data_IF_344758588280
#
_entry.id   IF_344758588280
#
_cell.length_a   1.000
_cell.length_b   1.000
_cell.length_c   1.000
_cell.angle_alpha   90.00
_cell.angle_beta   90.00
_cell.angle_gamma   90.00
#
_symmetry.space_group_name_H-M   'P 1'
#
loop_
_entity.id
_entity.type
_entity.pdbx_description
1 polymer ?
#
# COMPACT_ATOMS: atom_id res chain seq x y z
N UNK A 1 33.87 -25.19 -24.44
CA UNK A 1 32.19 -25.51 -24.62
C UNK A 1 31.82 -24.07 -23.14
N UNK A 2 32.04 -23.54 -23.36
CA UNK A 2 31.09 -22.98 -22.11
C UNK A 2 31.50 -21.30 -22.70
N UNK A 3 30.20 -21.04 -23.17
CA UNK A 3 29.56 -19.10 -24.19
C UNK A 3 28.54 -19.98 -24.74
N UNK A 4 27.02 -19.63 -23.97
CA UNK A 4 25.73 -19.63 -23.90
C UNK A 4 24.86 -19.57 -23.50
N UNK A 5 25.24 -19.17 -22.23
CA UNK A 5 24.39 -18.96 -21.12
C UNK A 5 23.98 -17.60 -20.73
N UNK A 6 24.78 -16.44 -21.36
CA UNK A 6 25.12 -14.75 -20.79
C UNK A 6 23.96 -14.14 -22.11
N UNK A 7 23.48 -14.83 -22.88
CA UNK A 7 22.37 -13.99 -23.73
C UNK A 7 21.10 -14.45 -23.81
N UNK A 8 20.20 -15.04 -22.45
CA UNK A 8 18.77 -15.00 -22.27
C UNK A 8 18.47 -14.15 -21.14
N UNK A 9 19.37 -13.82 -20.15
CA UNK A 9 19.64 -13.13 -18.92
C UNK A 9 18.89 -11.70 -19.64
N UNK A 10 19.69 -11.14 -20.23
CA UNK A 10 19.61 -9.23 -21.03
C UNK A 10 18.11 -9.61 -21.62
N UNK A 11 17.60 -10.47 -22.23
CA UNK A 11 16.45 -10.70 -23.30
C UNK A 11 15.24 -10.06 -22.59
N UNK A 12 15.04 -10.84 -21.35
CA UNK A 12 13.64 -10.54 -20.68
C UNK A 12 13.45 -8.92 -19.99
N UNK A 13 15.02 -8.35 -20.21
CA UNK A 13 14.24 -6.96 -19.37
C UNK A 13 15.27 -5.40 -20.75
N UNK A 14 14.29 -6.13 -22.06
CA UNK A 14 14.76 -4.98 -23.12
C UNK A 14 14.16 -5.73 -24.00
N UNK A 15 12.80 -6.63 -23.98
CA UNK A 15 12.01 -6.97 -24.89
C UNK A 15 10.72 -6.14 -24.45
N UNK A 16 10.10 -4.79 -23.90
CA UNK A 16 9.03 -4.38 -23.39
C UNK A 16 9.91 -2.88 -24.14
N UNK A 17 10.14 -3.37 -25.01
CA UNK A 17 9.82 -1.57 -26.38
C UNK A 17 8.51 -1.38 -26.71
N UNK A 18 7.97 -0.64 -26.02
CA UNK A 18 7.13 0.41 -26.53
C UNK A 18 5.90 -0.02 -27.35
N UNK A 19 5.16 -0.95 -27.51
CA UNK A 19 4.10 -0.01 -28.34
C UNK A 19 3.34 0.96 -26.89
N UNK A 20 3.56 1.52 -28.26
CA UNK A 20 2.98 3.14 -27.86
C UNK A 20 1.75 2.86 -27.72
N UNK A 21 1.07 2.51 -26.53
CA UNK A 21 -0.23 2.62 -25.58
C UNK A 21 -0.52 3.96 -25.87
N UNK A 22 -0.86 4.98 -26.59
CA UNK A 22 -0.93 6.56 -26.08
C UNK A 22 -1.98 5.92 -25.03
N UNK A 23 -1.54 6.92 -24.14
CA UNK A 23 -2.38 6.69 -22.65
C UNK A 23 -3.18 7.86 -22.79
N UNK A 24 -4.46 7.76 -22.98
CA UNK A 24 -5.60 9.18 -22.37
C UNK A 24 -5.61 9.66 -21.38
N UNK A 25 -5.24 10.60 -21.03
CA UNK A 25 -5.61 11.78 -19.82
C UNK A 25 -6.55 12.86 -19.69
N UNK A 26 -7.78 12.38 -19.03
CA UNK A 26 -9.06 13.57 -19.02
C UNK A 26 -8.64 14.67 -17.96
N UNK A 27 -8.49 15.35 -18.39
CA UNK A 27 -8.37 16.60 -17.55
C UNK A 27 -9.22 17.65 -17.65
N UNK A 28 -9.58 17.89 -16.25
CA UNK A 28 -10.82 19.07 -16.04
C UNK A 28 -10.08 20.30 -15.86
N UNK A 29 -9.97 21.98 -16.69
CA UNK A 29 -9.61 22.60 -16.42
C UNK A 29 -11.01 23.79 -15.84
N UNK A 30 -10.95 24.36 -14.99
CA UNK A 30 -12.06 25.35 -14.92
C UNK A 30 -11.23 26.72 -14.24
N UNK A 31 -11.75 27.31 -14.98
CA UNK A 31 -11.33 28.75 -15.08
C UNK A 31 -12.05 29.79 -16.34
N UNK A 32 -12.46 31.20 -15.59
CA UNK A 32 -13.31 32.03 -15.99
C UNK A 32 -12.66 32.81 -16.82
N UNK A 33 -11.53 33.00 -17.20
CA UNK A 33 -10.69 33.72 -18.15
C UNK A 33 -10.41 33.60 -19.25
N UNK A 34 -10.92 33.59 -20.33
CA UNK A 34 -10.65 33.19 -21.97
C UNK A 34 -9.27 33.50 -22.38
N UNK A 35 -8.72 34.04 -22.19
CA UNK A 35 -7.22 34.50 -22.53
C UNK A 35 -6.14 33.10 -21.40
N UNK A 36 -6.56 33.25 -19.77
CA UNK A 36 -6.19 31.57 -19.13
C UNK A 36 -6.38 30.67 -19.97
N UNK A 37 -7.33 30.05 -20.32
CA UNK A 37 -8.10 28.67 -20.93
C UNK A 37 -7.28 28.78 -22.62
N UNK A 38 -7.10 29.77 -23.08
CA UNK A 38 -6.08 29.84 -24.38
C UNK A 38 -4.62 29.16 -23.93
N UNK A 39 -4.07 30.12 -22.86
CA UNK A 39 -2.68 29.83 -22.47
C UNK A 39 -2.62 27.98 -21.89
N UNK A 40 -3.79 27.83 -21.54
CA UNK A 40 -4.00 26.22 -20.89
C UNK A 40 -4.04 25.31 -22.51
N UNK A 41 -4.96 26.10 -23.52
CA UNK A 41 -5.16 24.99 -24.45
C UNK A 41 -3.45 24.92 -25.33
N UNK A 42 -3.03 25.90 -25.28
CA UNK A 42 -1.50 25.96 -26.35
C UNK A 42 -0.47 25.52 -25.61
N UNK A 43 -0.40 25.57 -24.32
CA UNK A 43 0.39 24.38 -22.99
C UNK A 43 0.37 23.19 -23.79
N UNK A 44 -1.03 22.65 -23.59
CA UNK A 44 -1.71 21.25 -23.90
C UNK A 44 -1.11 20.57 -25.41
N UNK A 45 -1.36 21.21 -26.16
CA UNK A 45 -0.93 21.49 -27.55
C UNK A 45 0.56 20.91 -27.84
N UNK A 46 1.65 21.71 -27.27
CA UNK A 46 2.72 21.85 -26.89
C UNK A 46 3.31 20.36 -26.21
N UNK A 47 2.79 20.31 -24.92
CA UNK A 47 2.98 19.01 -24.26
C UNK A 47 2.40 17.46 -25.01
N UNK A 48 1.29 17.92 -25.79
CA UNK A 48 1.18 16.51 -26.39
C UNK A 48 1.69 16.13 -27.87
N UNK A 49 2.60 17.07 -28.49
CA UNK A 49 3.21 16.61 -29.39
C UNK A 49 4.75 15.99 -29.25
N UNK A 50 5.03 16.05 -27.77
CA UNK A 50 6.30 15.02 -27.19
C UNK A 50 5.97 13.91 -26.16
N UNK A 51 4.75 13.92 -25.89
CA UNK A 51 4.12 13.10 -24.92
C UNK A 51 3.72 11.69 -24.72
N UNK A 52 3.84 10.85 -24.31
CA UNK A 52 3.67 9.44 -24.11
C UNK A 52 2.31 9.53 -23.69
N UNK A 53 1.61 10.27 -22.62
CA UNK A 53 0.40 10.26 -22.59
C UNK A 53 -0.04 11.55 -23.54
N UNK A 54 -1.43 11.00 -23.73
CA UNK A 54 -2.37 12.52 -24.45
C UNK A 54 -3.24 13.15 -23.43
N UNK A 55 -3.14 14.23 -23.40
CA UNK A 55 -3.86 15.07 -22.57
C UNK A 55 -5.69 15.27 -23.49
N UNK A 56 -6.14 14.59 -22.88
CA UNK A 56 -7.57 15.58 -23.68
C UNK A 56 -8.34 16.63 -22.59
N UNK A 57 -8.60 17.86 -23.12
CA UNK A 57 -8.99 18.77 -22.52
C UNK A 57 -10.59 18.81 -22.10
N UNK A 58 -11.32 19.22 -21.03
CA UNK A 58 -12.49 19.92 -20.86
C UNK A 58 -12.30 20.92 -20.35
N UNK A 59 -12.95 22.02 -21.02
CA UNK A 59 -13.42 23.34 -19.73
C UNK A 59 -14.58 23.38 -19.62
N UNK A 60 -14.12 24.51 -18.06
CA UNK A 60 -15.72 24.86 -17.42
C UNK A 60 -15.15 26.38 -17.44
N UNK A 61 -16.37 27.16 -18.00
CA UNK A 61 -15.93 28.77 -17.76
C UNK A 61 -16.68 29.34 -16.30
N UNK A 62 -17.67 28.24 -15.87
CA UNK A 62 -18.24 28.92 -14.81
C UNK A 62 -18.05 27.82 -13.40
N UNK A 63 -18.44 28.14 -12.24
CA UNK A 63 -18.82 27.43 -11.00
C UNK A 63 -19.75 26.25 -11.18
N UNK A 64 -20.94 26.52 -12.06
CA UNK A 64 -22.02 25.61 -11.97
C UNK A 64 -21.83 24.73 -13.06
N UNK A 65 -20.91 25.41 -14.24
CA UNK A 65 -20.61 24.12 -15.33
C UNK A 65 -19.39 22.86 -14.93
N UNK A 66 -18.31 23.46 -14.08
CA UNK A 66 -17.51 22.81 -13.56
C UNK A 66 -17.92 22.17 -12.60
N UNK A 67 -18.96 22.12 -11.76
CA UNK A 67 -19.68 21.60 -11.09
C UNK A 67 -20.25 20.20 -11.22
N UNK A 68 -21.32 20.58 -12.50
CA UNK A 68 -21.71 19.93 -13.42
C UNK A 68 -21.09 18.44 -13.98
N UNK A 69 -19.60 19.08 -14.55
CA UNK A 69 -18.77 18.17 -14.65
C UNK A 69 -18.42 17.20 -14.13
N UNK A 70 -18.05 17.55 -12.98
CA UNK A 70 -17.07 16.31 -11.95
C UNK A 70 -18.07 15.56 -11.18
N UNK A 71 -18.94 15.90 -11.71
CA UNK A 71 -20.62 14.64 -11.54
C UNK A 71 -20.92 13.99 -12.19
N UNK A 72 -21.11 14.39 -13.71
CA UNK A 72 -21.10 13.56 -14.65
C UNK A 72 -20.10 12.88 -15.79
N UNK A 73 -19.26 13.66 -15.83
CA UNK A 73 -17.86 12.79 -16.32
C UNK A 73 -16.97 11.95 -15.24
N UNK A 74 -15.90 11.78 -16.38
CA UNK A 74 -15.00 10.90 -15.14
C UNK A 74 -13.44 11.58 -15.37
N UNK A 75 -13.00 11.65 -14.63
CA UNK A 75 -11.78 12.84 -14.98
C UNK A 75 -10.49 12.30 -13.95
N UNK A 76 -9.35 12.18 -14.98
CA UNK A 76 -8.13 11.58 -14.03
C UNK A 76 -7.32 12.64 -13.52
N UNK A 77 -7.84 14.00 -13.50
CA UNK A 77 -7.37 14.97 -12.68
C UNK A 77 -7.76 16.52 -13.13
N UNK A 78 -7.90 17.62 -12.82
CA UNK A 78 -8.37 18.50 -12.38
C UNK A 78 -7.39 20.21 -11.87
N UNK A 79 -7.72 20.78 -12.94
CA UNK A 79 -6.74 22.15 -12.64
C UNK A 79 -8.30 23.31 -12.60
N UNK A 80 -8.19 24.10 -11.29
CA UNK A 80 -9.03 24.58 -10.82
C UNK A 80 -8.47 25.85 -10.23
N UNK A 81 -9.16 27.30 -10.86
CA UNK A 81 -8.97 28.26 -10.26
C UNK A 81 -9.99 28.62 -9.23
N UNK A 82 -9.36 29.43 -7.96
CA UNK A 82 -10.73 29.69 -6.94
C UNK A 82 -10.92 30.54 -7.33
N UNK A 83 -10.91 31.58 -8.04
CA UNK A 83 -12.12 32.66 -8.18
C UNK A 83 -12.60 32.49 -9.68
N UNK A 84 -14.24 32.05 -9.64
CA UNK A 84 -14.85 31.78 -10.73
C UNK A 84 -15.86 32.78 -11.01
N UNK A 85 -15.39 34.26 -12.23
CA UNK A 85 -16.50 35.13 -12.37
C UNK A 85 -16.16 36.51 -11.38
N UNK A 86 -16.48 37.27 -12.42
CA UNK A 86 -16.37 38.77 -11.82
C UNK A 86 -17.33 38.49 -10.34
N UNK A 87 -16.42 39.57 -9.13
CA UNK A 87 -17.13 39.88 -8.11
C UNK A 87 -17.05 38.10 -7.42
N UNK A 88 -16.61 37.15 -7.56
CA UNK A 88 -16.01 35.80 -7.05
C UNK A 88 -15.32 36.43 -5.85
N UNK A 89 -15.12 36.98 -4.56
CA UNK A 89 -14.44 37.42 -4.05
C UNK A 89 -14.34 36.71 -2.61
N UNK A 90 -15.11 35.45 -2.82
CA UNK A 90 -15.04 34.29 -1.57
C UNK A 90 -14.10 33.15 -1.75
N UNK A 91 -13.95 32.90 -3.57
CA UNK A 91 -13.35 31.77 -4.18
C UNK A 91 -14.64 30.67 -4.00
N UNK A 92 -15.46 30.58 -5.18
CA UNK A 92 -16.61 29.55 -5.28
C UNK A 92 -15.47 28.26 -6.08
N UNK A 93 -14.32 28.46 -6.44
CA UNK A 93 -14.18 27.39 -7.00
C UNK A 93 -13.22 26.34 -5.50
N UNK A 94 -13.74 26.79 -4.47
CA UNK A 94 -13.04 26.05 -3.19
C UNK A 94 -14.13 24.93 -3.05
N UNK A 95 -15.54 25.17 -3.48
CA UNK A 95 -16.79 24.34 -3.44
C UNK A 95 -16.47 23.28 -4.26
N UNK A 96 -15.69 23.08 -5.46
CA UNK A 96 -15.54 22.33 -6.32
C UNK A 96 -13.82 21.09 -5.90
N UNK A 97 -13.40 21.73 -5.17
CA UNK A 97 -12.23 21.13 -4.46
C UNK A 97 -12.86 20.78 -3.53
N UNK A 98 -13.91 20.65 -2.26
CA UNK A 98 -14.64 20.36 -1.36
C UNK A 98 -15.06 19.00 -2.17
N UNK A 99 -16.00 19.27 -3.23
CA UNK A 99 -16.42 18.03 -3.66
C UNK A 99 -16.00 16.99 -4.42
N UNK A 100 -14.46 17.60 -4.92
CA UNK A 100 -13.61 16.67 -5.12
C UNK A 100 -13.13 15.43 -4.12
N UNK A 101 -12.59 16.73 -2.90
CA UNK A 101 -11.96 15.67 -1.62
C UNK A 101 -13.13 14.97 -1.23
N UNK A 102 -14.31 15.08 -0.98
CA UNK A 102 -15.07 14.27 -0.38
C UNK A 102 -15.64 13.14 -1.67
N UNK A 103 -15.62 13.38 -2.44
CA UNK A 103 -16.74 12.31 -3.34
C UNK A 103 -15.69 11.67 -4.51
N UNK A 104 -14.81 12.06 -4.65
CA UNK A 104 -14.04 12.17 -6.17
C UNK A 104 -12.40 11.64 -5.47
N UNK A 105 -11.67 10.71 -6.36
CA UNK A 105 -10.61 10.10 -5.88
C UNK A 105 -9.40 10.35 -7.24
N UNK A 106 -9.36 11.97 -7.54
CA UNK A 106 -8.65 12.04 -8.49
C UNK A 106 -7.39 13.55 -7.77
N UNK A 107 -6.28 13.70 -8.78
CA UNK A 107 -5.24 14.58 -8.27
C UNK A 107 -6.11 16.61 -8.56
N UNK A 108 -5.91 17.17 -7.89
CA UNK A 108 -6.41 18.58 -8.19
C UNK A 108 -5.47 19.62 -7.86
N UNK A 109 -4.99 20.33 -8.66
CA UNK A 109 -4.57 21.57 -8.59
C UNK A 109 -5.11 22.73 -9.49
N UNK A 110 -4.95 23.36 -7.69
CA UNK A 110 -5.28 25.16 -7.49
C UNK A 110 -4.06 25.93 -8.36
N UNK A 111 -4.50 26.55 -9.55
CA UNK A 111 -3.60 27.83 -10.18
C UNK A 111 -4.73 28.79 -10.19
N UNK A 112 -4.00 29.99 -8.92
CA UNK A 112 -4.43 31.48 -8.15
C UNK A 112 -3.74 32.08 -8.63
N UNK A 113 -3.74 33.43 -8.49
CA UNK A 113 -3.29 34.85 -8.61
C UNK A 113 -3.72 34.88 -6.49
N UNK A 114 -4.64 34.40 -5.95
CA UNK A 114 -5.72 34.74 -4.71
C UNK A 114 -5.24 33.26 -3.51
N UNK A 115 -3.86 33.17 -3.69
CA UNK A 115 -3.88 32.01 -2.25
C UNK A 115 -4.41 32.07 -1.03
N UNK A 116 -4.48 33.05 -0.56
CA UNK A 116 -4.55 34.09 1.05
C UNK A 116 -6.39 33.60 1.01
N UNK A 117 -7.16 33.31 -0.32
CA UNK A 117 -8.56 32.74 -0.31
C UNK A 117 -8.63 31.59 0.16
N UNK A 118 -8.00 31.15 0.32
CA UNK A 118 -8.48 29.54 0.60
C UNK A 118 -8.98 28.95 2.22
N UNK A 119 -9.77 28.72 2.69
CA UNK A 119 -9.96 28.12 3.68
C UNK A 119 -9.30 28.03 4.53
N UNK A 120 -8.88 27.58 5.74
CA UNK A 120 -7.17 26.52 6.66
C UNK A 120 -7.67 25.06 6.39
N UNK A 121 -8.61 24.47 6.12
CA UNK A 121 -9.02 23.22 5.58
C UNK A 121 -8.46 23.21 4.33
N UNK A 122 -8.14 24.12 3.76
CA UNK A 122 -7.61 23.46 2.46
C UNK A 122 -6.11 24.20 1.84
N UNK A 123 -5.79 24.73 3.06
CA UNK A 123 -3.73 24.62 3.30
C UNK A 123 -3.04 23.39 3.19
N UNK A 124 -3.66 22.46 3.59
CA UNK A 124 -2.81 20.93 3.46
C UNK A 124 -2.68 20.42 2.20
N UNK A 125 -1.32 20.75 1.65
CA UNK A 125 -0.73 20.16 0.27
C UNK A 125 -0.44 18.32 0.45
N UNK A 126 -0.88 17.68 -0.71
CA UNK A 126 -0.08 16.82 -0.56
C UNK A 126 0.42 16.36 -2.42
N UNK A 127 0.56 15.14 -2.76
CA UNK A 127 0.60 14.51 -4.16
C UNK A 127 -0.49 15.02 -5.01
N UNK A 128 -2.03 14.72 -4.05
CA UNK A 128 -2.78 14.52 -4.83
C UNK A 128 -3.71 15.92 -4.87
N UNK A 129 -3.30 17.03 -3.95
CA UNK A 129 -3.80 18.11 -4.13
C UNK A 129 -2.59 19.58 -3.49
N UNK A 130 -1.90 19.90 -4.68
CA UNK A 130 -1.27 21.33 -4.74
C UNK A 130 -2.29 22.49 -4.73
N UNK A 131 -1.37 22.99 -4.34
CA UNK A 131 -1.77 25.13 -4.35
C UNK A 131 -0.84 25.31 -5.44
N UNK A 132 -0.97 26.39 -6.25
CA UNK A 132 0.76 27.41 -6.61
C UNK A 132 0.29 28.76 -6.92
N UNK A 133 0.90 29.86 -6.85
CA UNK A 133 0.31 30.76 -7.41
C UNK A 133 0.86 30.93 -8.67
N UNK A 134 -0.34 31.84 -9.83
CA UNK A 134 0.15 31.41 -11.18
C UNK A 134 1.24 32.19 -11.68
N UNK A 135 1.92 33.08 -10.77
CA UNK A 135 3.55 33.56 -11.26
C UNK A 135 4.53 32.32 -10.98
N UNK A 136 4.31 31.54 -9.65
CA UNK A 136 5.57 30.59 -9.16
C UNK A 136 5.98 29.74 -9.96
N UNK A 137 4.62 28.69 -10.88
CA UNK A 137 4.53 27.58 -11.85
C UNK A 137 3.93 27.91 -12.94
N UNK A 138 4.70 27.29 -13.93
CA UNK A 138 3.92 27.69 -14.85
C UNK A 138 2.84 26.09 -15.51
N UNK A 139 2.35 26.35 -16.73
CA UNK A 139 1.48 24.84 -16.91
C UNK A 139 2.03 23.68 -17.50
N UNK A 140 2.71 24.37 -17.88
CA UNK A 140 3.87 22.72 -18.74
C UNK A 140 4.16 21.72 -17.04
N UNK A 141 4.86 22.40 -15.81
CA UNK A 141 5.03 21.79 -15.15
C UNK A 141 4.24 20.88 -14.00
N UNK A 142 3.08 21.66 -14.29
CA UNK A 142 1.57 20.82 -13.93
C UNK A 142 1.67 19.74 -14.47
N UNK A 143 1.64 19.82 -15.52
CA UNK A 143 0.85 19.09 -16.93
C UNK A 143 2.00 17.85 -16.32
N UNK A 144 3.34 18.27 -16.29
CA UNK A 144 4.20 16.47 -15.75
C UNK A 144 3.46 16.04 -14.28
N UNK A 145 3.70 16.94 -13.84
CA UNK A 145 3.03 16.69 -12.10
C UNK A 145 2.27 15.88 -12.29
N UNK A 146 0.70 15.76 -13.04
CA UNK A 146 -0.54 15.01 -13.23
C UNK A 146 -0.25 13.95 -13.96
N UNK A 147 0.77 14.38 -15.10
CA UNK A 147 1.36 12.93 -15.69
C UNK A 147 1.91 11.91 -15.13
N UNK A 148 2.99 12.44 -14.43
CA UNK A 148 3.54 11.20 -13.23
C UNK A 148 2.82 10.66 -12.70
N UNK A 149 1.34 11.34 -11.67
CA UNK A 149 0.88 10.88 -10.98
C UNK A 149 -0.18 9.83 -11.88
N UNK A 150 -0.75 10.16 -12.71
CA UNK A 150 -1.47 9.30 -14.15
C UNK A 150 -0.85 7.93 -14.10
N UNK A 151 0.97 8.21 -14.38
CA UNK A 151 1.64 6.95 -14.79
C UNK A 151 1.28 5.96 -13.66
N UNK A 152 1.42 6.09 -12.74
CA UNK A 152 1.42 5.35 -11.12
C UNK A 152 0.08 4.52 -11.73
N UNK A 153 -1.30 4.44 -12.49
CA UNK A 153 -2.52 3.79 -12.70
C UNK A 153 -3.53 3.94 -11.24
N UNK A 154 -3.12 4.70 -10.43
CA UNK A 154 -3.40 5.13 -9.46
C UNK A 154 -5.40 5.35 -9.75
N UNK A 155 -5.52 6.72 -10.66
CA UNK A 155 -6.95 7.17 -11.03
C UNK A 155 -7.54 5.85 -12.08
N UNK A 156 -6.95 4.86 -12.09
CA UNK A 156 -7.26 3.65 -13.16
C UNK A 156 -7.81 2.61 -12.05
N UNK A 157 -7.47 2.78 -10.63
CA UNK A 157 -7.56 1.92 -9.88
C UNK A 157 -8.96 2.84 -8.98
N UNK A 158 -8.61 3.54 -8.63
CA UNK A 158 -9.35 4.71 -7.44
C UNK A 158 -10.74 5.16 -7.99
N UNK A 159 -10.19 5.11 -9.23
CA UNK A 159 -11.30 6.20 -10.18
C UNK A 159 -12.81 5.67 -10.06
N UNK A 160 -13.76 6.55 -11.02
CA UNK A 160 -14.69 6.30 -10.57
C UNK A 160 -15.71 4.74 -11.19
N UNK A 161 -14.94 4.25 -12.54
CA UNK A 161 -15.07 3.26 -13.05
C UNK A 161 -14.20 2.56 -13.03
N UNK A 162 -12.77 2.52 -12.22
CA UNK A 162 -11.08 2.10 -11.98
C UNK A 162 -11.60 0.35 -11.37
N UNK A 163 -10.45 0.22 -11.39
CA UNK A 163 -10.33 -1.30 -11.15
C UNK A 163 -11.20 -2.24 -9.92
N UNK A 164 -11.13 -1.17 -9.02
CA UNK A 164 -11.81 -1.58 -7.86
C UNK A 164 -13.42 -1.70 -7.63
N UNK A 165 -14.14 -0.60 -8.67
CA UNK A 165 -15.58 -0.57 -8.71
C UNK A 165 -16.05 -1.46 -9.78
N UNK A 166 -14.68 -1.73 -10.68
CA UNK A 166 -15.61 -3.21 -11.47
C UNK A 166 -15.33 -4.56 -10.67
N UNK A 167 -14.39 -4.67 -9.95
CA UNK A 167 -14.37 -5.80 -8.89
C UNK A 167 -15.02 -6.24 -8.23
N UNK A 168 -15.60 -4.70 -7.38
CA UNK A 168 -17.10 -4.71 -6.98
C UNK A 168 -18.45 -5.08 -7.37
N UNK A 169 -18.33 -4.78 -8.69
CA UNK A 169 -19.90 -4.74 -9.24
C UNK A 169 -19.69 -6.54 -9.99
N UNK A 170 -18.59 -6.98 -10.11
CA UNK A 170 -18.50 -8.64 -10.65
C UNK A 170 -19.18 -9.17 -8.98
N UNK A 171 -18.13 -9.17 -8.02
CA UNK A 171 -18.41 -9.45 -6.48
C UNK A 171 -19.94 -9.06 -6.36
N UNK A 172 -20.43 -8.36 -6.33
CA UNK A 172 -21.75 -7.99 -6.10
C UNK A 172 -23.08 -8.85 -7.25
N UNK A 173 -22.86 -9.01 -8.18
CA UNK A 173 -23.86 -9.56 -8.93
C UNK A 173 -23.27 -11.28 -9.12
N UNK A 174 -21.94 -11.47 -8.97
CA UNK A 174 -21.93 -12.95 -9.20
C UNK A 174 -21.94 -13.65 -7.59
N UNK A 175 -21.77 -12.85 -6.44
CA UNK A 175 -21.72 -13.45 -5.18
C UNK A 175 -22.85 -13.05 -4.46
N UNK A 176 -22.73 -11.86 -3.93
CA UNK A 176 -23.88 -11.39 -3.10
C UNK A 176 -25.35 -11.68 -3.75
N UNK A 177 -25.00 -10.78 -4.98
CA UNK A 177 -26.83 -10.87 -5.38
C UNK A 177 -27.49 -12.65 -5.29
N UNK A 178 -26.61 -13.62 -6.15
CA UNK A 178 -26.57 -14.77 -5.86
C UNK A 178 -27.08 -15.52 -4.78
N UNK A 179 -26.49 -14.85 -3.76
CA UNK A 179 -26.41 -15.72 -2.47
C UNK A 179 -27.29 -15.07 -1.06
N UNK A 180 -27.72 -14.15 -1.89
CA UNK A 180 -28.76 -12.84 -0.94
C UNK A 180 -29.28 -13.94 0.75
N UNK A 181 -30.38 -14.68 -0.65
CA UNK A 181 -31.50 -15.60 0.81
C UNK A 181 -30.58 -16.47 1.73
N UNK A 182 -29.54 -16.81 1.63
CA UNK A 182 -29.01 -17.47 2.46
C UNK A 182 -28.30 -16.13 3.49
N UNK A 183 -27.29 -14.99 3.29
CA UNK A 183 -27.55 -13.84 3.94
C UNK A 183 -28.66 -13.64 4.56
N UNK A 184 -30.10 -13.25 4.23
CA UNK A 184 -31.31 -12.88 5.32
C UNK A 184 -31.25 -13.97 6.35
N UNK A 185 -31.01 -15.24 6.33
CA UNK A 185 -31.28 -15.62 7.35
C UNK A 185 -30.01 -16.69 8.68
N UNK A 186 -28.74 -16.24 7.55
CA UNK A 186 -27.56 -16.81 8.04
C UNK A 186 -26.98 -16.14 9.66
N UNK A 187 -27.35 -14.79 9.82
CA UNK A 187 -27.30 -14.24 11.33
C UNK A 187 -28.05 -13.71 11.41
N UNK A 188 -28.30 -14.64 12.87
CA UNK A 188 -29.08 -14.06 14.20
C UNK A 188 -29.52 -12.27 14.41
N UNK A 189 -28.08 -12.47 15.04
CA UNK A 189 -28.08 -10.84 15.41
C UNK A 189 -27.48 -9.85 14.47
N UNK A 190 -28.88 -9.35 13.69
CA UNK A 190 -28.70 -8.56 13.01
C UNK A 190 -28.03 -7.08 12.94
N UNK A 191 -27.61 -6.78 13.91
CA UNK A 191 -26.66 -5.58 13.96
C UNK A 191 -25.19 -6.17 13.68
N UNK A 192 -24.73 -7.07 13.36
CA UNK A 192 -23.55 -7.67 12.80
C UNK A 192 -23.51 -8.08 11.36
N UNK A 193 -24.65 -8.24 10.69
CA UNK A 193 -25.27 -8.60 9.64
C UNK A 193 -24.51 -8.20 8.61
N UNK A 194 -23.93 -6.46 8.45
CA UNK A 194 -23.40 -5.43 7.63
C UNK A 194 -21.94 -6.08 8.04
N UNK A 195 -21.36 -5.92 9.38
CA UNK A 195 -20.27 -6.20 9.19
C UNK A 195 -19.20 -7.56 8.71
N UNK A 196 -20.44 -8.48 8.81
CA UNK A 196 -20.34 -9.74 8.51
C UNK A 196 -20.20 -10.02 6.94
N UNK A 197 -21.00 -9.46 6.04
CA UNK A 197 -21.22 -9.23 4.70
C UNK A 197 -19.90 -8.20 4.23
N UNK A 198 -19.65 -6.84 5.04
CA UNK A 198 -18.45 -6.48 4.56
C UNK A 198 -17.20 -6.99 4.31
N UNK A 199 -16.88 -7.96 5.41
CA UNK A 199 -15.68 -8.63 5.50
C UNK A 199 -15.84 -9.90 4.58
N UNK A 200 -16.69 -10.43 4.46
CA UNK A 200 -17.30 -11.18 2.92
C UNK A 200 -16.95 -10.83 1.68
N UNK A 201 -17.21 -9.75 1.54
CA UNK A 201 -17.36 -8.81 0.01
C UNK A 201 -15.90 -8.27 -0.22
N UNK A 202 -14.72 -7.83 0.85
CA UNK A 202 -13.58 -7.69 0.66
C UNK A 202 -12.57 -8.73 0.93
N UNK A 203 -12.99 -10.29 1.36
CA UNK A 203 -12.54 -11.36 1.30
C UNK A 203 -12.58 -11.55 -0.93
N UNK A 204 -13.94 -11.85 -1.18
CA UNK A 204 -13.93 -12.09 -2.60
C UNK A 204 -13.09 -11.00 -3.09
N UNK A 205 -13.31 -9.66 -3.23
CA UNK A 205 -12.26 -8.44 -3.89
C UNK A 205 -10.84 -8.54 -3.68
N UNK A 206 -10.60 -8.79 -2.71
CA UNK A 206 -9.02 -9.21 -2.04
C UNK A 206 -8.49 -10.64 -3.11
N UNK A 207 -9.59 -11.41 -3.04
CA UNK A 207 -9.07 -12.93 -4.06
C UNK A 207 -8.83 -12.80 -5.49
N UNK A 208 -10.19 -11.77 -5.97
CA UNK A 208 -10.27 -11.55 -7.51
C UNK A 208 -9.01 -10.63 -7.41
N UNK A 209 -8.17 -9.80 -6.65
CA UNK A 209 -7.35 -8.83 -7.65
C UNK A 209 -5.99 -9.66 -7.15
N UNK A 210 -5.85 -11.08 -6.72
CA UNK A 210 -4.67 -12.07 -6.97
C UNK A 210 -4.43 -12.53 -8.29
N UNK A 211 -5.90 -12.53 -8.71
CA UNK A 211 -5.56 -13.55 -10.15
C UNK A 211 -5.40 -12.73 -11.49
N UNK A 212 -4.69 -13.19 -12.16
CA UNK A 212 -4.05 -12.70 -13.70
C UNK A 212 -5.82 -12.49 -14.27
N UNK A 213 -5.46 -12.50 -15.47
CA UNK A 213 -6.98 -12.38 -16.16
C UNK A 213 -6.88 -13.78 -16.75
N UNK A 214 -5.80 -14.66 -16.85
CA UNK A 214 -6.23 -16.30 -17.41
C UNK A 214 -6.05 -16.76 -16.19
N UNK A 215 -6.44 -16.28 -15.58
CA UNK A 215 -7.21 -16.90 -13.64
C UNK A 215 -5.51 -17.70 -12.65
N UNK A 216 -4.41 -17.63 -12.86
CA UNK A 216 -3.19 -17.70 -12.39
C UNK A 216 -2.91 -16.78 -11.09
N UNK A 217 -1.80 -17.05 -10.22
CA UNK A 217 -1.72 -16.24 -9.09
C UNK A 217 -0.85 -15.13 -9.32
N UNK A 218 -0.92 -14.14 -9.27
CA UNK A 218 -0.15 -12.69 -9.48
C UNK A 218 1.38 -13.15 -8.47
N UNK A 219 2.37 -12.82 -8.83
CA UNK A 219 3.32 -12.79 -7.71
C UNK A 219 3.28 -11.22 -6.92
N UNK A 220 3.77 -11.91 -5.41
CA UNK A 220 3.27 -10.71 -4.65
C UNK A 220 4.34 -9.48 -4.61
N UNK A 221 4.05 -8.52 -4.75
CA UNK A 221 4.94 -7.19 -4.67
C UNK A 221 5.82 -7.38 -2.94
N UNK A 222 7.27 -6.96 -2.96
CA UNK A 222 7.59 -6.84 -1.20
C UNK A 222 6.57 -5.48 -0.36
N UNK A 223 5.76 -4.61 -1.20
CA UNK A 223 5.29 -3.72 -0.63
C UNK A 223 3.91 -4.52 0.21
N UNK A 224 3.39 -5.67 -0.44
CA UNK A 224 2.35 -6.25 0.55
C UNK A 224 2.60 -6.90 1.61
N UNK A 225 3.62 -6.98 2.17
CA UNK A 225 4.27 -7.83 3.88
C UNK A 225 3.72 -6.67 4.45
N UNK A 226 3.47 -5.52 4.27
CA UNK A 226 3.44 -5.07 5.36
C UNK A 226 2.04 -4.20 5.57
N UNK A 227 1.55 -4.02 6.06
CA UNK A 227 0.02 -3.23 6.61
C UNK A 227 1.06 -1.77 7.46
N UNK A 228 1.04 -1.00 6.89
CA UNK A 228 1.75 0.49 7.37
C UNK A 228 0.50 1.56 6.90
N UNK A 229 0.12 2.63 8.09
CA UNK A 229 0.31 2.62 9.63
C UNK A 229 -0.47 1.66 9.98
N UNK A 230 0.04 0.74 10.99
CA UNK A 230 -0.04 -0.37 12.04
C UNK A 230 -1.83 -0.15 12.19
N UNK A 231 -3.10 -0.54 11.67
CA UNK A 231 -4.49 -0.42 11.89
C UNK A 231 -4.85 -0.56 13.54
N UNK A 232 -4.41 -2.04 13.88
CA UNK A 232 -4.61 -2.32 15.05
C UNK A 232 -4.36 -1.40 16.18
N UNK A 233 -5.65 -1.13 17.46
CA UNK A 233 -4.97 -0.05 18.06
C UNK A 233 -3.88 -0.57 19.14
N UNK A 234 -3.57 -1.85 19.56
CA UNK A 234 -2.82 -2.42 20.10
C UNK A 234 -1.90 -3.47 19.74
N UNK A 235 -0.60 -3.22 20.13
CA UNK A 235 0.09 -3.99 20.04
C UNK A 235 -0.04 -6.22 19.97
N UNK A 236 0.50 -6.91 19.05
CA UNK A 236 -0.50 -7.84 18.77
C UNK A 236 0.44 -8.37 17.51
N UNK A 237 0.27 -10.08 17.60
CA UNK A 237 1.48 -10.88 16.69
C UNK A 237 1.98 -10.18 15.55
N UNK A 238 2.78 -10.07 14.80
CA UNK A 238 3.37 -9.82 13.31
C UNK A 238 3.48 -8.36 13.39
N UNK A 239 3.47 -7.53 14.77
CA UNK A 239 4.16 -6.54 14.31
C UNK A 239 5.27 -5.92 14.92
N UNK A 240 5.74 -5.26 13.86
CA UNK A 240 6.92 -4.79 13.90
C UNK A 240 7.27 -3.53 15.03
N UNK A 241 8.41 -3.46 15.82
CA UNK A 241 8.75 -3.03 16.66
C UNK A 241 9.99 -2.16 16.69
N UNK A 242 10.20 -0.88 16.82
CA UNK A 242 11.40 -0.05 16.79
C UNK A 242 11.39 0.16 18.56
N UNK A 243 12.66 -0.04 18.80
CA UNK A 243 13.17 0.50 20.28
C UNK A 243 13.51 2.25 20.21
N UNK A 244 12.40 2.95 21.45
CA UNK A 244 12.26 4.55 21.10
C UNK A 244 13.90 5.07 21.24
N UNK A 245 15.02 4.18 21.93
CA UNK A 245 16.35 5.24 22.23
C UNK A 245 17.04 3.92 21.70
N UNK A 246 17.21 3.77 20.58
CA UNK A 246 18.28 2.53 19.92
C UNK A 246 17.49 2.27 18.67
N UNK A 247 18.43 2.14 17.64
CA UNK A 247 18.66 1.51 16.44
C UNK A 247 17.93 -0.01 16.10
N UNK A 248 16.82 -0.53 17.32
CA UNK A 248 16.57 -1.84 17.27
C UNK A 248 15.35 -1.91 17.13
N UNK A 249 15.15 -3.19 15.94
CA UNK A 249 14.35 -3.90 15.55
C UNK A 249 13.79 -4.91 16.05
N UNK A 250 12.48 -5.63 16.19
CA UNK A 250 11.55 -7.08 16.11
C UNK A 250 10.76 -6.92 15.85
N UNK A 251 10.45 -8.26 15.93
CA UNK A 251 8.88 -9.06 15.70
C UNK A 251 8.48 -9.43 16.55
N UNK A 252 7.17 -9.09 16.74
CA UNK A 252 5.99 -10.15 18.15
C UNK A 252 6.05 -11.35 17.21
N UNK A 253 6.08 -12.31 17.36
CA UNK A 253 6.21 -13.96 17.48
C UNK A 253 5.05 -14.31 18.47
N UNK A 254 5.15 -13.75 20.19
CA UNK A 254 3.83 -14.74 20.70
C UNK A 254 2.49 -14.64 20.10
N UNK A 255 2.11 -16.42 20.11
CA UNK A 255 0.92 -16.58 19.40
C UNK A 255 -0.25 -15.61 19.31
N UNK A 256 -1.49 -15.18 18.47
CA UNK A 256 -2.44 -14.18 18.38
C UNK A 256 -3.53 -14.56 19.10
N UNK A 257 -3.81 -15.64 19.77
CA UNK A 257 -4.90 -15.99 20.94
C UNK A 257 -3.84 -15.31 22.49
N UNK A 258 -3.38 -15.40 22.45
CA UNK A 258 -2.67 -14.65 24.26
C UNK A 258 -1.51 -13.61 23.91
N UNK A 259 -1.96 -12.73 22.77
CA UNK A 259 -1.60 -12.13 22.84
C UNK A 259 -3.08 -10.79 22.95
N UNK A 260 -4.27 -11.44 23.06
CA UNK A 260 -5.61 -10.99 23.19
C UNK A 260 -5.28 -9.97 24.77
N UNK A 261 -5.62 -8.69 24.61
CA UNK A 261 -6.04 -7.94 25.89
C UNK A 261 -6.91 -8.26 26.20
N UNK A 262 -7.34 -8.67 27.45
CA UNK A 262 -8.15 -9.43 27.99
C UNK A 262 -8.98 -8.26 29.56
N UNK A 263 -9.80 -7.75 30.06
CA UNK A 263 -10.27 -7.65 31.18
C UNK A 263 -11.33 -8.34 32.20
N UNK A 264 -10.56 -8.51 33.33
CA UNK A 264 -11.16 -9.69 34.24
C UNK A 264 -11.11 -8.41 35.45
N UNK A 265 -12.53 -8.81 36.70
CA UNK A 265 -13.14 -7.95 37.55
C UNK A 265 -12.37 -8.53 38.94
N UNK A 266 -11.36 -7.29 39.50
CA UNK A 266 -10.65 -7.48 40.69
C UNK A 266 -11.18 -7.05 41.81
N UNK A 267 -12.54 -7.88 42.30
CA UNK A 267 -13.00 -6.42 43.45
C UNK A 267 -13.95 -5.77 42.50
N UNK A 268 -13.65 -4.65 42.98
CA UNK A 268 -14.18 -3.23 42.45
C UNK A 268 -13.48 -2.56 41.39
N UNK A 269 -12.34 -3.08 40.74
CA UNK A 269 -11.32 -2.74 39.83
C UNK A 269 -11.24 -3.48 38.57
N UNK A 270 -11.08 -3.18 37.63
CA UNK A 270 -11.17 -3.81 35.97
C UNK A 270 -9.37 -3.73 35.68
N UNK A 271 -9.01 -5.26 35.75
CA UNK A 271 -7.53 -5.44 35.32
C UNK A 271 -7.36 -5.79 33.92
N UNK A 272 -6.96 -5.10 32.81
CA UNK A 272 -6.08 -5.51 31.88
C UNK A 272 -5.16 -6.30 31.83
N UNK A 273 -5.21 -7.52 30.98
CA UNK A 273 -4.07 -8.51 31.40
C UNK A 273 -3.64 -9.27 29.92
N UNK A 274 -2.46 -9.93 29.12
CA UNK A 274 -2.59 -10.61 27.92
C UNK A 274 -2.42 -12.20 28.87
N UNK A 275 -2.57 -12.87 27.83
CA UNK A 275 -2.52 -14.81 28.64
C UNK A 275 -0.94 -15.06 28.60
N UNK A 276 -0.65 -14.24 28.00
CA UNK A 276 1.45 -14.67 27.49
C UNK A 276 1.71 -13.72 29.20
N UNK A 277 2.47 -14.61 30.24
CA UNK A 277 2.94 -13.96 30.67
C UNK A 277 4.31 -13.06 30.40
N UNK A 278 4.93 -13.42 29.23
CA UNK A 278 6.07 -12.93 28.47
C UNK A 278 5.69 -12.77 27.05
N UNK A 279 5.89 -11.76 26.63
CA UNK A 279 5.98 -11.46 24.99
C UNK A 279 7.35 -11.64 24.49
N UNK A 280 7.39 -12.80 23.59
CA UNK A 280 8.19 -13.22 22.40
C UNK A 280 8.38 -12.43 21.01
N UNK A 281 9.67 -11.53 21.40
CA UNK A 281 10.08 -10.38 20.53
C UNK A 281 11.03 -11.33 19.67
N UNK A 282 11.30 -10.86 18.56
CA UNK A 282 12.70 -11.70 17.75
C UNK A 282 13.22 -10.88 16.96
N UNK A 283 14.44 -10.43 17.14
CA UNK A 283 15.77 -9.63 16.23
C UNK A 283 15.37 -9.45 15.09
N UNK A 284 15.36 -8.23 14.14
CA UNK A 284 15.39 -7.87 12.65
C UNK A 284 16.40 -7.34 12.78
N UNK A 285 17.43 -7.91 12.00
CA UNK A 285 19.05 -7.08 11.45
C UNK A 285 18.54 -6.31 10.27
N UNK A 286 19.19 -5.30 9.78
CA UNK A 286 18.92 -4.50 8.57
C UNK A 286 20.14 -5.39 7.61
N UNK A 287 19.13 -5.49 6.31
CA UNK A 287 20.43 -6.04 5.43
C UNK A 287 21.41 -5.45 5.13
N UNK A 288 21.50 -4.08 5.59
CA UNK A 288 22.78 -3.38 4.69
C UNK A 288 24.18 -3.86 5.72
N UNK A 289 23.99 -4.36 7.07
CA UNK A 289 24.59 -4.64 7.98
C UNK A 289 25.16 -5.88 7.60
N UNK A 290 24.85 -7.09 6.82
CA UNK A 290 25.26 -8.36 6.42
C UNK A 290 25.68 -8.22 5.56
N UNK A 291 27.26 -8.24 4.97
CA UNK A 291 27.77 -8.39 3.44
C UNK A 291 27.01 -9.39 2.67
N UNK A 292 26.92 -10.43 3.49
CA UNK A 292 26.82 -11.93 2.71
C UNK A 292 24.97 -12.58 1.92
N UNK A 293 23.87 -11.20 2.42
CA UNK A 293 22.64 -11.46 1.83
C UNK A 293 22.27 -11.65 0.71
N UNK A 294 23.13 -11.31 0.04
CA UNK A 294 23.07 -11.36 -1.69
C UNK A 294 23.40 -12.98 -2.18
N UNK A 295 23.87 -13.56 -1.12
CA UNK A 295 24.22 -15.37 -1.56
C UNK A 295 22.93 -15.98 -0.83
N UNK A 296 22.35 -15.42 0.06
CA UNK A 296 21.64 -15.85 1.01
C UNK A 296 20.12 -16.16 0.10
N UNK A 297 20.15 -14.75 -0.68
CA UNK A 297 18.67 -14.54 -1.11
C UNK A 297 19.10 -15.74 -2.71
N UNK A 298 19.92 -15.10 -3.13
CA UNK A 298 20.13 -16.45 -4.45
C UNK A 298 20.43 -17.92 -4.21
N UNK A 299 20.95 -18.28 -3.00
CA UNK A 299 21.40 -19.44 -3.57
C UNK A 299 20.50 -20.67 -2.46
N UNK A 300 19.49 -20.30 -2.02
CA UNK A 300 18.68 -21.50 -0.97
C UNK A 300 19.30 -22.59 -0.82
N UNK A 301 20.17 -22.63 0.22
CA UNK A 301 21.07 -23.94 0.53
C UNK A 301 20.81 -24.57 1.68
N UNK A 302 20.73 -26.03 1.89
CA UNK A 302 19.55 -26.68 2.75
C UNK A 302 19.74 -26.48 4.00
N UNK A 303 21.20 -26.22 5.14
CA UNK A 303 21.43 -26.37 6.68
C UNK A 303 21.09 -25.07 7.29
N UNK A 304 21.23 -23.99 6.53
CA UNK A 304 21.07 -22.44 7.16
C UNK A 304 19.75 -21.68 7.30
N UNK A 305 19.00 -22.53 6.67
CA UNK A 305 18.03 -22.06 5.69
C UNK A 305 16.37 -21.65 6.68
N UNK A 306 16.62 -22.51 7.97
CA UNK A 306 15.15 -21.79 9.19
C UNK A 306 15.91 -21.00 10.12
N UNK A 307 16.91 -20.84 9.90
CA UNK A 307 16.83 -19.65 11.56
C UNK A 307 17.10 -18.05 10.74
N UNK A 308 17.07 -18.19 9.67
CA UNK A 308 16.51 -17.04 9.03
C UNK A 308 15.48 -16.12 8.36
N UNK A 309 14.74 -15.05 7.94
CA UNK A 309 13.48 -15.39 7.20
C UNK A 309 13.91 -13.71 6.53
N UNK A 310 13.46 -13.62 5.30
CA UNK A 310 13.74 -12.04 4.68
C UNK A 310 11.96 -11.39 4.56
N UNK A 311 12.39 -10.20 5.17
CA UNK A 311 11.29 -8.86 5.36
C UNK A 311 11.90 -8.20 4.38
N UNK A 312 11.60 -7.46 3.24
CA UNK A 312 11.52 -6.73 1.92
C UNK A 312 11.70 -4.98 2.46
N UNK A 313 12.25 -4.22 2.40
CA UNK A 313 12.03 -3.16 2.56
C UNK A 313 10.55 -2.29 2.20
N UNK A 314 10.33 -1.41 2.53
CA UNK A 314 9.18 -0.43 2.13
C UNK A 314 9.47 1.22 2.17
N UNK A 315 10.58 1.10 0.81
CA UNK A 315 10.79 2.70 0.42
C UNK A 315 11.26 3.26 1.20
N UNK A 316 11.69 4.71 1.64
CA UNK A 316 12.70 4.49 2.67
C UNK A 316 11.63 4.55 4.42
N UNK A 317 10.74 4.52 4.19
CA UNK A 317 9.73 4.30 5.78
C UNK A 317 10.24 2.73 6.62
N UNK A 318 10.50 2.07 5.77
CA UNK A 318 11.39 0.83 6.47
C UNK A 318 12.43 0.32 5.75
N UNK A 319 13.58 -0.06 6.51
CA UNK A 319 14.60 -0.57 5.91
C UNK A 319 14.13 -2.31 5.66
N UNK A 320 14.97 -3.18 4.73
CA UNK A 320 14.77 -4.66 4.78
C UNK A 320 15.63 -5.28 5.81
N UNK A 321 14.69 -6.48 6.41
CA UNK A 321 15.62 -7.23 7.65
C UNK A 321 15.58 -8.68 7.46
N UNK A 322 16.58 -9.24 8.07
CA UNK A 322 16.29 -10.27 8.25
C UNK A 322 15.84 -10.62 9.75
N UNK A 323 15.25 -11.39 9.62
CA UNK A 323 14.58 -12.02 11.07
C UNK A 323 15.34 -13.74 11.67
N UNK A 324 15.83 -12.74 12.42
CA UNK A 324 17.27 -14.01 13.41
C UNK A 324 16.47 -14.80 14.02
N UNK A 325 15.57 -16.20 13.80
CA UNK A 325 15.07 -16.91 15.11
C UNK A 325 15.67 -17.48 15.99
N UNK A 326 17.05 -16.96 16.11
CA UNK A 326 17.61 -17.52 17.33
C UNK A 326 17.74 -16.05 17.99
N UNK A 327 18.03 -15.12 18.16
CA UNK A 327 17.59 -13.84 18.48
C UNK A 327 16.11 -13.86 19.34
N UNK A 328 16.08 -14.59 20.36
CA UNK A 328 14.39 -14.70 21.13
C UNK A 328 14.92 -13.73 21.97
N UNK A 329 13.94 -12.80 21.97
CA UNK A 329 13.66 -11.80 23.58
C UNK A 329 12.29 -12.35 24.47
N UNK A 330 12.07 -12.30 25.25
CA UNK A 330 11.48 -12.42 26.18
C UNK A 330 10.98 -11.28 26.94
N UNK A 331 10.35 -10.23 26.60
CA UNK A 331 9.63 -8.86 28.21
C UNK A 331 8.16 -9.18 28.46
N UNK A 332 7.99 -8.31 29.19
CA UNK A 332 6.78 -8.47 30.17
C UNK A 332 5.85 -7.57 29.54
N UNK A 333 4.85 -6.91 29.72
CA UNK A 333 3.53 -6.32 28.66
C UNK A 333 3.73 -5.09 29.17
N UNK A 334 4.42 -4.89 30.26
CA UNK A 334 3.98 -3.55 30.64
C UNK A 334 5.69 -2.79 29.96
N UNK A 335 6.84 -3.55 29.42
CA UNK A 335 8.16 -3.36 29.01
C UNK A 335 7.46 -3.18 27.67
N UNK A 336 6.59 -3.33 26.90
CA UNK A 336 6.34 -3.43 25.25
C UNK A 336 6.08 -1.32 24.99
N UNK A 337 5.94 -0.69 26.04
CA UNK A 337 5.66 0.51 26.45
C UNK A 337 6.40 1.30 25.54
N UNK A 338 7.98 0.63 25.69
CA UNK A 338 8.98 1.21 25.52
C UNK A 338 9.60 1.06 23.60
N UNK A 339 8.92 0.22 22.96
CA UNK A 339 8.60 0.26 21.58
C UNK A 339 7.82 1.44 21.08
N UNK A 340 7.81 1.72 19.66
CA UNK A 340 6.86 1.99 18.60
C UNK A 340 6.65 1.13 17.36
N UNK A 341 5.25 0.59 17.11
CA UNK A 341 4.73 0.26 16.31
C UNK A 341 5.23 0.58 14.70
N UNK A 342 6.07 0.32 14.29
CA UNK A 342 6.54 0.99 12.90
C UNK A 342 5.41 0.50 11.55
N UNK A 343 5.39 -0.89 11.83
CA UNK A 343 4.09 -1.57 10.75
C UNK A 343 3.59 -2.96 11.34
N UNK A 344 2.81 -3.95 10.96
CA UNK A 344 2.40 -5.31 11.03
C UNK A 344 3.04 -5.98 9.71
N UNK A 345 2.77 -7.13 10.29
CA UNK A 345 3.21 -8.34 8.75
C UNK A 345 1.76 -8.45 8.35
N UNK A 346 1.10 -8.23 7.09
CA UNK A 346 0.61 -9.10 6.40
C UNK A 346 -0.43 -10.50 6.76
N UNK A 347 -1.35 -10.71 6.78
CA UNK A 347 -1.53 -12.27 7.36
C UNK A 347 -1.08 -13.54 6.46
N UNK A 348 -1.14 -13.79 5.02
CA UNK A 348 0.00 -14.79 4.76
C UNK A 348 0.57 -14.78 4.77
N UNK A 349 1.68 -13.61 5.07
CA UNK A 349 3.27 -13.33 5.49
C UNK A 349 3.86 -13.89 7.03
N UNK A 350 2.49 -13.53 7.73
CA UNK A 350 2.93 -13.63 9.20
C UNK A 350 2.75 -15.62 9.22
N UNK A 351 1.66 -15.91 8.41
CA UNK A 351 1.52 -17.65 8.92
C UNK A 351 2.55 -17.98 8.28
N UNK A 352 3.65 -17.65 7.32
CA UNK A 352 4.60 -18.80 7.23
C UNK A 352 5.80 -18.28 8.34
N UNK A 353 6.08 -17.00 8.20
CA UNK A 353 6.90 -16.47 9.39
C UNK A 353 6.62 -17.57 10.63
N UNK A 354 5.87 -17.40 11.44
CA UNK A 354 5.42 -18.26 12.57
C UNK A 354 5.35 -19.99 12.03
N UNK A 355 5.24 -19.92 10.94
CA UNK A 355 5.28 -21.54 10.44
C UNK A 355 6.90 -22.02 11.13
N UNK A 356 7.97 -21.45 10.14
CA UNK A 356 9.33 -21.34 10.15
C UNK A 356 9.71 -20.90 11.72
N UNK A 357 9.29 -19.96 12.06
CA UNK A 357 9.83 -20.32 13.72
C UNK A 357 9.64 -21.07 14.53
N UNK A 358 7.86 -21.66 14.25
CA UNK A 358 7.86 -22.99 15.21
C UNK A 358 8.67 -24.26 14.91
N UNK A 359 9.00 -24.76 13.44
CA UNK A 359 9.86 -25.14 12.94
C UNK A 359 11.53 -24.75 13.51
N UNK A 360 12.20 -23.88 12.99
CA UNK A 360 13.26 -23.52 13.85
C UNK A 360 12.99 -24.22 15.48
N UNK A 361 12.09 -23.20 16.33
CA UNK A 361 11.89 -23.61 17.66
C UNK A 361 11.76 -24.48 18.28
N UNK A 362 11.09 -25.35 17.09
CA UNK A 362 11.15 -26.98 17.71
C UNK A 362 12.43 -28.15 17.19
N UNK A 363 13.30 -27.75 16.61
CA UNK A 363 14.62 -28.24 16.34
C UNK A 363 15.06 -29.20 17.30
N UNK A 364 15.17 -30.60 17.46
CA UNK A 364 15.73 -31.24 18.47
C UNK A 364 17.41 -31.45 17.97
N UNK A 365 18.63 -31.12 18.33
CA UNK A 365 19.87 -31.68 18.02
C UNK A 365 19.66 -32.96 17.92
N UNK A 366 20.71 -33.72 16.73
CA UNK A 366 21.10 -34.86 16.94
C UNK A 366 22.28 -34.77 17.23
N UNK A 367 23.10 -35.91 17.93
CA UNK A 367 24.26 -35.67 18.55
C UNK A 367 25.24 -36.18 17.00
N UNK A 368 26.24 -35.51 17.02
CA UNK A 368 26.96 -35.81 15.39
C UNK A 368 28.17 -37.04 15.49
N UNK A 369 27.56 -37.70 14.16
CA UNK A 369 28.44 -39.14 14.80
C UNK A 369 30.15 -38.65 13.97
N UNK A 370 31.13 -39.58 14.76
CA UNK A 370 32.50 -39.58 14.13
C UNK A 370 32.10 -39.99 12.69
N UNK A 371 32.02 -39.13 11.94
CA UNK A 371 31.75 -39.72 10.31
C UNK A 371 33.19 -40.30 9.92
N UNK A 372 34.43 -39.97 10.20
CA UNK A 372 35.89 -40.85 10.27
C UNK A 372 35.62 -41.80 10.22
N UNK A 373 35.09 -42.33 10.91
CA UNK A 373 35.08 -43.58 12.59
C UNK A 373 34.13 -44.76 11.63
N UNK A 374 33.40 -44.02 10.88
CA UNK A 374 32.40 -44.77 10.48
C UNK A 374 32.34 -45.01 8.97
N UNK A 375 33.27 -44.27 7.88
CA UNK A 375 33.71 -44.27 6.56
C UNK A 375 34.94 -45.12 6.73
N UNK A 376 36.01 -45.60 7.69
CA UNK A 376 36.75 -46.62 7.37
C UNK A 376 36.15 -47.69 8.00
N UNK A 377 35.25 -47.88 8.99
CA UNK A 377 34.75 -49.43 8.76
C UNK A 377 33.56 -49.73 7.77
N UNK A 378 33.18 -48.70 6.95
CA UNK A 378 32.30 -49.37 5.99
C UNK A 378 33.24 -48.99 4.57
N UNK A 379 34.83 -48.87 4.63
CA UNK A 379 35.49 -48.86 3.43
C UNK A 379 36.40 -49.76 3.38
N UNK A 380 36.68 -50.34 4.56
CA UNK A 380 37.45 -51.65 5.21
C UNK A 380 37.14 -52.80 5.32
N UNK A 381 35.62 -52.76 5.43
CA UNK A 381 34.64 -53.45 5.84
C UNK A 381 34.08 -54.71 4.85
#
# INVERSE_FOLDING_TARGET
MILKVRTLELSFHQQNYTRSINRMLNLLIVEDDEKQRKLYQDSIDEFNTGSDIKIEINFSSKFEEGLEQIRKNDFDAAIIDLRLGEGDLKGKGKEIIREIKSNLRFPVFVLTGFTEDLGKELTKTNVFYKVYNNTEKNTVDVLHEISSIYRTGITKIMGRKGIIEKTLQEVFWENIAENMDYWKTAIEDESKIEKVLSRHILAHLAESLKLTEEGEFEKCHPAEVYIMPPIKKKFFTGDILKERNDTKYYIILTPACDMVLRKWKDGKKWITFRNADKIIIVRLIEFNKIPEVSDYIKTRSNTKKERYYFLPSFGERLPGFLIDFQDINRIKSEEINIYDRVASVNEPFLKDIIARFTSHYARQGSPDFDVESILEKMLNG
#
